data_IF_149422597251
#
_entry.id   IF_149422597251
#
_cell.length_a   1.000
_cell.length_b   1.000
_cell.length_c   1.000
_cell.angle_alpha   90.00
_cell.angle_beta   90.00
_cell.angle_gamma   90.00
#
_symmetry.space_group_name_H-M   'P 1'
#
loop_
_entity.id
_entity.type
_entity.pdbx_description
1 polymer ?
#
# COMPACT_ATOMS: atom_id res chain seq x y z
N UNK A 1 7.75 -3.56 -28.06
CA UNK A 1 7.62 -1.82 -28.68
C UNK A 1 7.55 -0.39 -28.41
N UNK A 2 6.69 -0.88 -27.22
CA UNK A 2 6.22 0.22 -26.29
C UNK A 2 7.43 0.87 -25.55
N UNK A 3 8.18 -0.05 -24.85
CA UNK A 3 9.40 0.21 -23.75
C UNK A 3 10.50 1.28 -24.62
N UNK A 4 10.75 1.18 -26.44
CA UNK A 4 11.47 1.90 -26.67
C UNK A 4 11.36 3.37 -26.89
N UNK A 5 10.02 3.33 -27.19
CA UNK A 5 9.63 4.93 -27.13
C UNK A 5 10.19 6.18 -26.51
N UNK A 6 10.27 5.57 -25.10
CA UNK A 6 10.84 6.40 -23.62
C UNK A 6 12.24 6.72 -23.15
N UNK A 7 13.31 5.51 -23.65
CA UNK A 7 14.87 5.41 -23.21
C UNK A 7 14.54 4.74 -21.62
N UNK A 8 13.43 3.99 -21.73
CA UNK A 8 12.80 3.24 -20.39
C UNK A 8 13.71 2.08 -19.97
N UNK A 9 13.64 1.68 -21.03
CA UNK A 9 14.68 0.03 -20.53
C UNK A 9 15.86 0.22 -20.31
N UNK A 10 16.30 1.03 -20.75
CA UNK A 10 17.96 1.92 -20.66
C UNK A 10 18.12 2.72 -18.83
N UNK A 11 16.96 3.28 -18.41
CA UNK A 11 16.87 3.62 -17.57
C UNK A 11 16.82 2.74 -16.36
N UNK A 12 15.80 1.31 -16.64
CA UNK A 12 15.60 0.72 -15.60
C UNK A 12 16.75 -0.32 -15.53
N UNK A 13 17.80 -0.53 -16.20
CA UNK A 13 18.94 -1.32 -16.70
C UNK A 13 19.95 -0.70 -15.60
N UNK A 14 20.07 1.02 -15.92
CA UNK A 14 20.99 1.90 -15.09
C UNK A 14 20.54 1.74 -13.40
N UNK A 15 19.08 1.85 -12.98
CA UNK A 15 19.04 1.74 -11.62
C UNK A 15 19.33 0.38 -10.81
N UNK A 16 18.67 -0.75 -12.02
CA UNK A 16 18.95 -1.90 -11.19
C UNK A 16 20.66 -2.30 -10.69
N UNK A 17 21.29 -1.34 -11.66
CA UNK A 17 23.23 -1.47 -11.59
C UNK A 17 23.13 -0.87 -10.49
N UNK A 18 23.08 0.69 -10.54
CA UNK A 18 23.29 1.87 -9.27
C UNK A 18 22.88 0.89 -7.94
N UNK A 19 21.94 0.73 -7.67
CA UNK A 19 21.37 -0.47 -6.28
C UNK A 19 21.66 -1.39 -6.44
N UNK A 20 22.07 -2.52 -7.21
CA UNK A 20 22.82 -3.90 -7.34
C UNK A 20 22.05 -4.44 -7.19
N UNK A 21 20.48 -4.54 -8.12
CA UNK A 21 19.25 -5.26 -7.99
C UNK A 21 19.45 -6.11 -9.45
N UNK A 22 19.37 -7.63 -8.59
CA UNK A 22 19.30 -8.84 -9.17
C UNK A 22 18.28 -9.06 -10.26
N UNK A 23 18.66 -9.48 -11.70
CA UNK A 23 18.09 -9.31 -12.62
C UNK A 23 16.37 -10.01 -12.37
N UNK A 24 16.69 -11.29 -11.66
CA UNK A 24 15.18 -12.23 -10.82
C UNK A 24 14.56 -10.97 -9.85
N UNK A 25 15.14 -10.02 -9.30
CA UNK A 25 14.17 -8.98 -8.17
C UNK A 25 13.74 -8.41 -9.29
N UNK A 26 14.62 -7.47 -10.22
CA UNK A 26 13.87 -7.00 -11.39
C UNK A 26 12.91 -7.28 -11.81
N UNK A 27 12.67 -8.10 -12.59
CA UNK A 27 11.78 -8.75 -13.48
C UNK A 27 10.87 -9.19 -12.68
N UNK A 28 10.73 -9.25 -11.34
CA UNK A 28 10.01 -9.83 -10.30
C UNK A 28 8.98 -8.58 -9.78
N UNK A 29 9.48 -7.17 -9.88
CA UNK A 29 9.13 -5.78 -9.21
C UNK A 29 8.31 -5.36 -10.77
N UNK A 30 9.17 -5.90 -12.06
CA UNK A 30 8.07 -5.19 -13.14
C UNK A 30 7.25 -6.42 -13.41
N UNK A 31 7.35 -7.30 -12.97
CA UNK A 31 6.15 -8.26 -13.82
C UNK A 31 4.75 -8.80 -12.75
N UNK A 32 5.11 -8.59 -11.30
CA UNK A 32 4.69 -9.42 -10.69
C UNK A 32 3.21 -8.24 -10.90
N UNK A 33 2.54 -7.14 -10.30
CA UNK A 33 1.62 -6.08 -10.66
C UNK A 33 1.13 -6.96 -11.24
N UNK A 34 1.39 -7.07 -12.79
CA UNK A 34 0.60 -7.74 -14.04
C UNK A 34 0.20 -8.60 -13.60
N UNK A 35 1.01 -9.76 -13.22
CA UNK A 35 0.71 -11.28 -13.29
C UNK A 35 -0.46 -11.29 -12.15
N UNK A 36 -0.43 -10.60 -11.08
CA UNK A 36 -1.83 -10.35 -9.86
C UNK A 36 -2.38 -10.05 -10.41
N UNK A 37 -2.98 -9.03 -11.08
CA UNK A 37 -4.12 -8.77 -11.93
C UNK A 37 -4.20 -9.07 -12.96
N UNK A 38 -3.82 -10.09 -14.20
CA UNK A 38 -4.21 -10.78 -14.45
C UNK A 38 -5.32 -12.05 -13.65
N UNK A 39 -4.49 -12.74 -12.92
CA UNK A 39 -4.91 -13.63 -11.60
C UNK A 39 -6.18 -13.30 -11.24
N UNK A 40 -6.52 -12.37 -10.96
CA UNK A 40 -7.26 -11.38 -10.23
C UNK A 40 -8.68 -11.56 -10.52
N UNK A 41 -8.36 -11.01 -12.09
CA UNK A 41 -9.53 -10.57 -13.23
C UNK A 41 -10.00 -11.82 -13.17
N UNK A 42 -9.08 -13.40 -13.84
CA UNK A 42 -9.33 -14.39 -13.95
C UNK A 42 -10.29 -14.87 -12.77
N UNK A 43 -10.05 -15.14 -11.33
CA UNK A 43 -10.54 -14.88 -10.06
C UNK A 43 -12.12 -14.57 -10.27
N UNK A 44 -12.20 -13.41 -10.43
CA UNK A 44 -13.75 -12.33 -11.03
C UNK A 44 -14.64 -12.48 -12.28
N UNK A 45 -14.02 -13.26 -12.76
CA UNK A 45 -15.02 -13.26 -14.19
C UNK A 45 -15.44 -15.01 -14.80
N UNK A 46 -14.66 -15.49 -13.94
CA UNK A 46 -14.90 -17.14 -13.68
C UNK A 46 -15.79 -17.07 -12.95
N UNK A 47 -17.17 -17.46 -13.16
CA UNK A 47 -18.61 -17.70 -12.28
C UNK A 47 -17.96 -18.78 -11.46
N UNK A 48 -17.56 -19.58 -11.56
CA UNK A 48 -17.03 -20.68 -10.55
C UNK A 48 -16.25 -20.31 -9.05
N UNK A 49 -15.23 -19.07 -9.69
CA UNK A 49 -14.61 -18.93 -8.89
C UNK A 49 -14.64 -17.72 -8.18
N UNK A 50 -15.91 -16.84 -8.42
CA UNK A 50 -16.13 -15.41 -8.58
C UNK A 50 -16.47 -14.81 -6.98
N UNK A 51 -17.08 -15.86 -6.57
CA UNK A 51 -17.43 -15.97 -5.09
C UNK A 51 -16.01 -15.84 -4.21
N UNK A 52 -14.88 -16.38 -4.07
CA UNK A 52 -13.53 -16.30 -3.84
C UNK A 52 -13.31 -14.99 -4.16
N UNK A 53 -13.04 -14.73 -4.93
CA UNK A 53 -12.31 -13.33 -5.50
C UNK A 53 -13.37 -12.48 -4.77
N UNK A 54 -14.42 -11.89 -4.87
CA UNK A 54 -15.00 -11.60 -3.80
C UNK A 54 -15.15 -11.22 -2.49
N UNK A 55 -15.04 -13.03 -1.68
CA UNK A 55 -14.64 -13.03 -0.41
C UNK A 55 -13.02 -12.01 0.04
N UNK A 56 -11.66 -12.40 -0.76
CA UNK A 56 -10.99 -11.93 -1.01
C UNK A 56 -10.84 -10.34 -0.32
N UNK A 57 -11.28 -9.90 -1.08
CA UNK A 57 -11.97 -8.01 -1.22
C UNK A 57 -12.93 -7.79 0.02
N UNK A 58 -13.17 -8.41 0.72
CA UNK A 58 -14.69 -7.99 1.71
C UNK A 58 -13.33 -7.66 2.91
N UNK A 59 -14.15 -6.40 3.82
CA UNK A 59 -13.27 -6.27 5.14
C UNK A 59 -12.70 -7.44 5.81
N UNK A 60 -11.73 -7.11 6.55
CA UNK A 60 -11.09 -8.41 7.74
C UNK A 60 -10.67 -9.53 7.06
N UNK A 61 -10.30 -9.38 5.55
CA UNK A 61 -10.11 -10.69 5.05
C UNK A 61 -8.95 -10.57 3.94
N UNK A 62 -7.86 -11.67 3.97
CA UNK A 62 -6.26 -11.55 3.61
C UNK A 62 -5.89 -10.56 2.38
N UNK A 63 -6.55 -9.98 1.65
CA UNK A 63 -6.19 -8.38 1.12
C UNK A 63 -5.67 -7.53 1.78
N UNK A 64 -6.79 -7.12 3.06
CA UNK A 64 -6.87 -6.37 4.10
C UNK A 64 -5.50 -6.31 4.37
N UNK A 65 -5.77 -7.78 5.83
CA UNK A 65 -4.97 -7.97 6.40
C UNK A 65 -3.39 -8.30 5.61
N UNK A 66 -3.40 -8.91 4.26
CA UNK A 66 -2.19 -8.51 3.75
C UNK A 66 -1.51 -6.77 3.63
N UNK A 67 -2.46 -6.34 2.74
CA UNK A 67 -1.91 -4.82 2.73
C UNK A 67 -1.41 -4.52 4.27
N UNK A 68 -1.92 -4.31 5.39
CA UNK A 68 -1.86 -4.12 6.40
C UNK A 68 -0.54 -4.21 6.84
N UNK A 69 -0.43 -5.21 6.74
CA UNK A 69 0.68 -6.35 7.24
C UNK A 69 2.13 -5.61 6.17
N UNK A 70 1.77 -5.63 4.77
CA UNK A 70 3.06 -5.07 3.94
C UNK A 70 3.50 -3.56 4.43
N UNK A 71 2.10 -2.40 4.94
CA UNK A 71 1.92 -1.43 5.42
C UNK A 71 3.06 -1.77 6.62
N UNK A 72 2.61 -2.41 7.59
CA UNK A 72 4.00 -2.48 8.57
C UNK A 72 5.33 -2.43 8.49
N UNK A 73 5.26 -3.54 7.64
CA UNK A 73 6.76 -4.05 7.17
C UNK A 73 7.58 -2.99 6.36
N UNK A 74 6.87 -1.91 5.83
CA UNK A 74 7.36 -0.74 5.45
C UNK A 74 7.72 0.39 6.62
N UNK A 75 6.96 0.45 7.53
CA UNK A 75 6.73 1.34 8.60
C UNK A 75 8.50 1.06 9.45
N UNK A 76 8.52 -0.42 9.56
CA UNK A 76 9.81 -0.57 9.92
C UNK A 76 11.16 -0.74 10.03
N UNK A 77 10.80 -0.76 8.05
CA UNK A 77 12.11 -0.44 7.19
C UNK A 77 12.36 0.65 7.55
N UNK A 78 11.05 1.82 7.11
CA UNK A 78 11.48 3.39 7.31
C UNK A 78 11.98 3.84 9.05
N UNK A 79 12.26 3.33 9.75
CA UNK A 79 12.40 3.56 11.43
C UNK A 79 13.47 2.89 11.04
N UNK A 80 14.18 1.62 10.79
CA UNK A 80 15.45 1.31 10.79
C UNK A 80 16.26 2.19 10.17
N UNK A 81 15.72 2.82 8.65
CA UNK A 81 16.69 4.07 7.80
C UNK A 81 16.66 4.95 9.06
N UNK A 82 16.07 5.44 8.84
CA UNK A 82 15.53 6.79 9.99
C UNK A 82 17.02 6.96 10.73
N UNK A 83 17.15 5.77 11.76
CA UNK A 83 17.82 5.52 12.75
C UNK A 83 19.74 5.27 12.05
N UNK A 84 19.29 4.56 11.08
CA UNK A 84 20.93 4.67 10.84
C UNK A 84 20.95 5.66 9.73
N UNK A 85 20.25 6.23 9.05
CA UNK A 85 20.90 7.99 8.54
C UNK A 85 20.83 8.42 9.58
N UNK A 86 20.84 8.59 11.14
CA UNK A 86 20.68 9.52 12.17
C UNK A 86 22.35 9.62 12.79
N UNK A 87 22.61 7.99 12.91
CA UNK A 87 23.67 7.60 13.14
C UNK A 87 25.11 7.88 12.37
N UNK A 88 24.76 7.83 11.20
CA UNK A 88 25.85 8.27 9.66
C UNK A 88 25.79 9.74 10.07
N UNK A 89 25.08 10.59 10.38
CA UNK A 89 25.57 11.96 10.35
C UNK A 89 24.67 12.90 9.73
N UNK A 90 23.53 11.76 8.77
CA UNK A 90 22.45 12.64 7.88
C UNK A 90 22.21 13.23 8.18
N UNK A 91 21.66 14.80 7.68
CA UNK A 91 20.59 15.61 7.68
C UNK A 91 19.40 15.17 8.46
N UNK A 92 18.80 16.53 9.58
CA UNK A 92 17.29 16.35 9.93
C UNK A 92 16.39 16.27 8.76
N UNK A 93 16.54 16.74 7.87
CA UNK A 93 15.50 16.57 7.10
C UNK A 93 15.81 15.13 6.71
N UNK A 94 16.55 14.68 6.18
CA UNK A 94 17.07 13.08 5.29
C UNK A 94 15.61 12.10 6.48
N UNK A 95 16.24 11.97 7.71
CA UNK A 95 16.20 11.22 8.77
C UNK A 95 14.39 11.41 9.17
N UNK A 96 14.16 12.79 9.28
CA UNK A 96 13.11 13.23 9.83
C UNK A 96 11.89 13.10 8.39
N UNK A 97 12.29 12.95 7.66
CA UNK A 97 11.10 12.11 6.56
C UNK A 97 11.14 10.83 6.45
N UNK A 98 12.11 9.78 6.36
CA UNK A 98 11.76 8.78 6.70
C UNK A 98 10.72 8.05 8.17
N UNK A 99 11.02 9.54 9.37
CA UNK A 99 10.22 8.99 10.30
C UNK A 99 8.96 9.21 10.38
N UNK A 100 8.81 10.20 9.21
CA UNK A 100 7.51 11.15 8.84
C UNK A 100 6.53 9.54 7.93
N UNK A 101 7.43 9.66 7.24
CA UNK A 101 6.61 8.65 6.07
C UNK A 101 6.39 7.39 6.59
N UNK A 102 7.00 7.43 7.60
CA UNK A 102 7.03 5.11 8.70
C UNK A 102 5.86 5.72 9.76
N UNK A 103 5.60 7.06 10.17
CA UNK A 103 4.06 7.43 10.77
C UNK A 103 3.07 6.88 9.85
N UNK A 104 3.03 7.64 8.65
CA UNK A 104 2.50 7.57 7.68
C UNK A 104 1.95 6.39 7.65
N UNK A 105 3.17 5.46 6.83
CA UNK A 105 2.83 4.34 6.71
C UNK A 105 1.80 3.18 7.86
N UNK A 106 2.15 3.45 8.82
CA UNK A 106 1.76 2.94 10.57
C UNK A 106 0.09 3.65 10.66
N UNK A 107 -0.07 4.76 10.36
CA UNK A 107 -1.42 5.25 10.38
C UNK A 107 -2.62 4.59 9.20
N UNK A 108 -1.96 4.40 8.14
CA UNK A 108 -2.65 4.01 6.81
C UNK A 108 -3.19 2.11 7.38
N UNK A 109 -1.68 1.70 8.06
CA UNK A 109 -1.81 0.43 8.55
C UNK A 109 -2.89 -0.14 9.77
N UNK A 110 -2.88 1.16 10.64
CA UNK A 110 -3.71 1.04 11.58
C UNK A 110 -5.21 1.04 11.15
N UNK A 111 -5.37 2.20 10.22
CA UNK A 111 -6.78 2.36 9.16
C UNK A 111 -7.02 0.87 8.39
N UNK A 112 -6.29 0.28 7.79
CA UNK A 112 -6.65 -0.94 7.39
C UNK A 112 -7.05 -2.61 8.55
N UNK A 113 -6.96 -2.00 9.73
CA UNK A 113 -7.01 -2.72 11.15
C UNK A 113 -8.37 -1.89 11.97
N UNK A 114 -8.70 -0.88 10.82
CA UNK A 114 -10.39 -0.24 12.28
C UNK A 114 -9.41 0.03 13.51
N UNK A 115 -8.03 0.23 13.67
CA UNK A 115 -7.24 0.53 15.01
C UNK A 115 -7.25 -0.30 15.95
N UNK A 116 -7.51 -2.06 15.87
CA UNK A 116 -7.88 -2.98 16.35
C UNK A 116 -8.84 -3.65 16.81
N UNK A 117 -10.23 -2.66 16.69
CA UNK A 117 -11.28 -2.57 16.68
C UNK A 117 -11.74 -4.20 16.95
N UNK A 118 -11.89 -4.81 15.97
CA UNK A 118 -12.23 -6.20 15.56
C UNK A 118 -11.15 -7.47 16.63
N UNK A 119 -9.86 -7.04 17.13
CA UNK A 119 -8.70 -7.38 17.34
C UNK A 119 -8.99 -7.62 19.32
N UNK A 120 -9.31 -6.20 19.71
CA UNK A 120 -10.18 -6.07 21.14
C UNK A 120 -11.07 -5.38 21.77
N UNK A 121 -12.21 -5.60 20.35
CA UNK A 121 -13.44 -6.04 20.47
C UNK A 121 -13.89 -4.59 21.34
N UNK A 122 -13.56 -3.54 20.64
CA UNK A 122 -14.18 -2.09 21.40
C UNK A 122 -15.46 -1.63 20.68
N UNK A 123 -16.46 -0.94 21.16
CA UNK A 123 -17.14 -0.36 20.33
C UNK A 123 -16.87 0.42 19.21
N UNK A 124 -17.34 0.85 18.61
CA UNK A 124 -17.48 2.03 17.11
C UNK A 124 -17.81 3.02 18.03
N UNK A 125 -16.98 4.27 17.93
CA UNK A 125 -17.39 5.66 18.99
C UNK A 125 -18.77 6.04 18.20
N UNK A 126 -19.79 7.10 18.75
CA UNK A 126 -20.95 7.33 18.29
C UNK A 126 -20.47 8.22 17.25
N UNK A 127 -19.70 8.91 17.68
CA UNK A 127 -19.22 9.82 16.20
C UNK A 127 -19.15 9.38 15.00
N UNK A 128 -18.12 8.19 15.07
CA UNK A 128 -17.86 7.03 13.80
C UNK A 128 -19.33 6.52 13.27
N UNK A 129 -20.10 6.16 14.15
CA UNK A 129 -21.53 5.27 13.86
C UNK A 129 -22.53 5.95 12.77
N UNK A 130 -22.58 7.41 13.03
CA UNK A 130 -23.29 8.52 12.51
C UNK A 130 -22.85 8.62 11.05
N UNK A 131 -21.76 8.54 11.20
CA UNK A 131 -20.87 8.94 9.41
C UNK A 131 -20.36 7.70 8.90
N UNK A 132 -19.95 6.56 9.55
CA UNK A 132 -19.45 5.08 9.12
C UNK A 132 -20.71 4.37 8.90
N UNK A 133 -21.01 3.67 7.20
CA UNK A 133 -21.61 2.66 7.35
C UNK A 133 -21.51 1.23 7.72
N UNK A 134 -20.19 1.04 7.85
CA UNK A 134 -19.35 -0.58 8.05
C UNK A 134 -19.34 -0.75 9.76
N UNK A 135 -19.65 0.35 10.98
CA UNK A 135 -19.67 0.46 11.91
C UNK A 135 -17.98 0.00 12.44
N UNK A 136 -17.41 0.62 11.91
CA UNK A 136 -15.18 0.40 12.06
C UNK A 136 -15.27 1.91 12.70
N UNK A 137 -14.10 1.84 13.13
CA UNK A 137 -13.47 2.86 13.66
C UNK A 137 -12.24 3.54 12.81
N UNK A 138 -12.96 3.69 11.32
CA UNK A 138 -12.35 3.93 10.04
C UNK A 138 -12.35 5.03 9.77
N UNK A 139 -11.49 6.25 9.27
CA UNK A 139 -11.40 7.37 8.26
C UNK A 139 -11.77 7.38 7.01
N UNK A 140 -10.92 6.48 6.73
CA UNK A 140 -11.38 5.91 5.19
C UNK A 140 -13.00 5.16 4.94
N UNK A 141 -13.63 4.79 5.75
CA UNK A 141 -14.94 4.47 5.65
C UNK A 141 -15.87 5.25 6.00
N UNK A 142 -15.26 6.71 6.06
CA UNK A 142 -16.53 7.28 6.33
C UNK A 142 -17.16 7.75 4.65
N UNK A 143 -18.13 8.18 4.65
CA UNK A 143 -19.15 8.19 3.59
C UNK A 143 -18.42 9.26 2.75
N UNK A 144 -17.52 10.29 3.00
CA UNK A 144 -16.97 11.22 2.17
C UNK A 144 -16.15 10.64 1.62
N UNK A 145 -15.53 9.69 1.87
CA UNK A 145 -14.45 9.21 1.16
C UNK A 145 -14.53 7.76 0.77
N UNK A 146 -15.50 6.82 0.80
CA UNK A 146 -16.10 5.78 0.25
C UNK A 146 -16.46 6.48 -1.41
N UNK A 147 -15.98 5.66 -2.32
CA UNK A 147 -16.00 5.80 -4.02
C UNK A 147 -15.28 7.00 -4.33
N UNK A 148 -13.94 7.56 -3.75
CA UNK A 148 -13.38 8.94 -4.04
C UNK A 148 -11.89 8.74 -3.74
N UNK A 149 -11.42 7.34 -3.39
CA UNK A 149 -10.38 6.65 -2.89
C UNK A 149 -9.09 7.08 -3.99
N UNK A 150 -10.41 6.46 -4.83
CA UNK A 150 -9.36 6.33 -6.68
C UNK A 150 -8.62 7.10 -6.80
N UNK A 151 -8.89 8.46 -6.74
CA UNK A 151 -8.86 9.80 -7.09
C UNK A 151 -7.75 10.41 -6.82
N UNK A 152 -7.68 10.09 -4.81
CA UNK A 152 -6.76 10.05 -4.69
C UNK A 152 -5.33 9.37 -4.47
N UNK A 153 -5.87 8.25 -4.93
CA UNK A 153 -4.20 7.08 -5.72
C UNK A 153 -4.14 7.75 -6.17
N UNK A 154 -4.86 8.11 -7.33
CA UNK A 154 -4.51 7.84 -8.84
C UNK A 154 -3.78 9.56 -8.88
N UNK A 155 -3.98 10.70 -8.34
CA UNK A 155 -3.06 11.67 -8.27
C UNK A 155 -1.75 11.22 -7.82
N UNK A 156 -1.48 10.58 -6.56
CA UNK A 156 -0.42 10.23 -6.06
C UNK A 156 0.58 9.65 -6.52
N UNK A 157 -0.21 8.78 -7.67
CA UNK A 157 0.59 7.76 -8.47
C UNK A 157 1.31 8.85 -9.62
N UNK A 158 0.32 9.78 -10.32
CA UNK A 158 0.73 10.20 -11.28
C UNK A 158 1.56 11.77 -10.58
N UNK A 159 1.76 12.12 -9.59
CA UNK A 159 2.84 12.93 -9.14
C UNK A 159 3.98 12.17 -8.68
N UNK A 160 4.27 10.96 -8.38
CA UNK A 160 4.94 10.09 -8.29
C UNK A 160 5.98 9.89 -9.39
N UNK A 161 5.07 10.47 -10.74
CA UNK A 161 5.60 9.99 -12.12
C UNK A 161 6.01 11.18 -12.77
N UNK A 162 6.21 12.32 -12.01
CA UNK A 162 6.07 13.68 -12.79
C UNK A 162 7.65 14.08 -11.72
#
# INVERSE_FOLDING_TARGET
MLLKIFNLQSSIECSAETYRIPSCIKSAILLLPFILMVLFAILLLLPSTRSVGLWLLQENHPIELGTAFILFAGCAVSMVRAVKIRKVGGTFIIYGFYIVFGMGLLFVAMEELAWGQWLFGFETPEACKVINRQGETTLHNLVFFQGHSEFTRMTFGLGALA
#
